data_IF_071044754020
#
_entry.id   IF_071044754020
#
_cell.length_a   1.000
_cell.length_b   1.000
_cell.length_c   1.000
_cell.angle_alpha   90.00
_cell.angle_beta   90.00
_cell.angle_gamma   90.00
#
_symmetry.space_group_name_H-M   'P 1'
#
loop_
_entity.id
_entity.type
_entity.pdbx_description
1 polymer ?
#
# COMPACT_ATOMS: atom_id res chain seq x y z
N UNK A 1 -1.70 -29.34 -2.63
CA UNK A 1 -2.33 -28.40 -2.22
C UNK A 1 -2.48 -27.10 -3.32
N UNK A 2 -4.30 -26.78 -3.40
CA UNK A 2 -4.60 -26.14 -4.61
C UNK A 2 -4.60 -24.53 -4.13
N UNK A 3 -4.34 -24.04 -3.10
CA UNK A 3 -4.14 -22.45 -2.41
C UNK A 3 -3.88 -21.99 -3.18
N UNK A 4 -2.53 -22.40 -3.66
CA UNK A 4 -1.82 -21.49 -5.14
C UNK A 4 -2.46 -21.47 -6.45
N UNK A 5 -3.38 -21.61 -6.71
CA UNK A 5 -4.05 -21.61 -8.24
C UNK A 5 -5.55 -21.03 -7.18
N UNK A 6 -6.34 -20.85 -6.40
CA UNK A 6 -7.39 -19.81 -6.33
C UNK A 6 -6.73 -18.23 -6.39
N UNK A 7 -7.73 -18.04 -7.51
CA UNK A 7 -7.40 -16.42 -7.68
C UNK A 7 -8.61 -15.30 -7.15
N UNK A 8 -8.15 -14.83 -6.46
CA UNK A 8 -8.81 -13.44 -6.27
C UNK A 8 -9.11 -12.12 -7.21
N UNK A 9 -9.78 -11.95 -8.26
CA UNK A 9 -9.82 -10.68 -9.08
C UNK A 9 -8.56 -10.94 -10.23
N UNK A 10 -8.47 -12.27 -10.63
CA UNK A 10 -6.89 -12.38 -11.08
C UNK A 10 -5.66 -12.90 -11.05
N UNK A 11 -5.80 -12.60 -9.30
CA UNK A 11 -4.55 -12.36 -8.34
C UNK A 11 -4.00 -13.29 -7.58
N UNK A 12 -3.13 -13.56 -7.73
CA UNK A 12 -3.21 -15.77 -6.96
C UNK A 12 -3.36 -15.25 -5.90
N UNK A 13 -3.94 -16.10 -4.99
CA UNK A 13 -3.83 -16.04 -3.27
C UNK A 13 -2.55 -16.12 -2.30
N UNK A 14 -1.80 -16.59 -3.24
CA UNK A 14 -0.28 -16.35 -2.67
C UNK A 14 -0.09 -14.79 -2.34
N UNK A 15 -0.06 -14.01 -3.66
CA UNK A 15 0.35 -12.75 -4.03
C UNK A 15 -0.62 -11.88 -2.71
N UNK A 16 -1.34 -12.28 -2.86
CA UNK A 16 -2.25 -11.58 -1.97
C UNK A 16 -2.09 -11.70 -0.54
N UNK A 17 -1.76 -12.77 -0.06
CA UNK A 17 -0.60 -13.44 1.40
C UNK A 17 0.26 -12.40 1.61
N UNK A 18 1.16 -12.41 0.46
CA UNK A 18 2.59 -11.38 0.69
C UNK A 18 2.46 -9.89 0.12
N UNK A 19 1.28 -9.70 -0.55
CA UNK A 19 0.70 -7.99 0.29
C UNK A 19 0.21 -8.05 1.36
N UNK A 20 -0.22 -8.53 1.85
CA UNK A 20 -0.85 -8.99 3.37
C UNK A 20 0.68 -8.85 4.30
N UNK A 21 1.24 -9.63 4.31
CA UNK A 21 2.51 -9.32 5.21
C UNK A 21 3.18 -7.99 4.74
N UNK A 22 3.65 -7.76 3.49
CA UNK A 22 4.12 -6.34 2.67
C UNK A 22 3.63 -5.06 3.67
N UNK A 23 2.28 -5.29 3.59
CA UNK A 23 1.73 -3.71 3.74
C UNK A 23 2.04 -3.45 5.64
N UNK A 24 2.68 -4.06 6.53
CA UNK A 24 2.94 -3.67 8.06
C UNK A 24 4.03 -2.73 7.99
N UNK A 25 4.97 -3.50 6.98
CA UNK A 25 6.30 -3.14 7.10
C UNK A 25 6.74 -2.09 6.39
N UNK A 26 5.52 -1.67 5.10
CA UNK A 26 5.86 -0.59 4.26
C UNK A 26 5.42 0.69 5.14
N UNK A 27 4.40 -0.10 5.93
CA UNK A 27 3.77 1.30 7.30
C UNK A 27 4.54 1.70 7.88
N UNK A 28 5.35 0.98 8.13
CA UNK A 28 6.63 1.54 8.97
C UNK A 28 7.76 1.55 8.90
N UNK A 29 8.33 1.96 8.08
CA UNK A 29 9.23 2.38 6.54
C UNK A 29 8.38 4.03 6.74
N UNK A 30 6.98 3.83 5.84
CA UNK A 30 6.55 5.40 5.91
C UNK A 30 6.19 6.25 6.53
N UNK A 31 5.58 5.79 7.85
CA UNK A 31 5.58 6.38 8.84
C UNK A 31 6.57 7.14 9.24
N UNK A 32 7.85 6.76 9.30
CA UNK A 32 9.08 7.36 9.64
C UNK A 32 9.73 8.31 8.41
N UNK A 33 8.73 8.56 7.32
CA UNK A 33 9.40 9.49 6.47
C UNK A 33 8.11 10.95 6.30
N UNK A 34 9.06 12.06 6.30
CA UNK A 34 8.18 13.15 6.88
C UNK A 34 6.90 13.65 5.86
N UNK A 35 6.52 12.42 4.98
CA UNK A 35 4.86 12.65 4.20
C UNK A 35 4.21 12.57 4.85
N UNK A 36 3.94 11.71 6.04
CA UNK A 36 3.17 11.18 7.15
C UNK A 36 2.10 10.61 6.49
N UNK A 37 1.48 9.74 7.54
CA UNK A 37 0.43 9.01 7.17
C UNK A 37 -1.25 9.37 7.07
N UNK A 38 -2.29 8.55 6.47
CA UNK A 38 -3.42 8.84 6.42
C UNK A 38 -3.90 10.42 5.59
N UNK A 39 -2.84 10.75 4.44
CA UNK A 39 -2.82 12.07 3.20
C UNK A 39 -3.18 11.23 2.13
N UNK A 40 -4.04 12.69 1.22
CA UNK A 40 -3.74 12.25 -0.28
C UNK A 40 -2.16 12.51 -0.54
N UNK A 41 -1.54 13.41 -0.36
CA UNK A 41 0.15 13.28 -0.43
C UNK A 41 0.86 12.03 0.03
N UNK A 42 0.64 11.45 0.82
CA UNK A 42 0.72 10.28 1.24
C UNK A 42 0.67 8.90 0.68
N UNK A 43 -0.51 9.07 0.48
CA UNK A 43 -1.65 7.84 -0.70
C UNK A 43 -0.95 8.36 -2.31
N UNK A 44 -0.56 9.02 -2.76
CA UNK A 44 -0.10 10.07 -3.97
C UNK A 44 1.23 9.21 -3.96
N UNK A 45 1.85 9.19 -3.29
CA UNK A 45 3.73 9.11 -2.61
C UNK A 45 3.42 7.53 -2.58
N UNK A 46 2.86 6.83 -1.86
CA UNK A 46 2.45 5.55 -1.84
C UNK A 46 2.17 4.53 -3.36
N UNK A 47 1.14 5.35 -4.06
CA UNK A 47 1.15 4.75 -5.45
C UNK A 47 1.78 5.14 -6.69
N UNK A 48 2.59 5.98 -6.48
CA UNK A 48 4.13 6.45 -7.41
C UNK A 48 4.91 5.11 -6.99
N UNK A 49 5.21 4.73 -5.31
CA UNK A 49 6.24 3.81 -5.45
C UNK A 49 5.65 2.24 -5.73
N UNK A 50 4.10 2.32 -5.81
CA UNK A 50 3.89 0.97 -6.40
C UNK A 50 4.73 0.61 -7.93
N UNK A 51 3.76 1.68 -8.36
CA UNK A 51 4.28 1.62 -9.90
C UNK A 51 6.29 1.87 -10.30
N UNK A 52 6.96 2.07 -9.24
CA UNK A 52 8.36 2.04 -8.96
C UNK A 52 8.42 0.63 -8.87
N UNK A 53 8.12 -0.23 -7.85
CA UNK A 53 8.00 -1.47 -7.58
C UNK A 53 8.39 -2.79 -8.53
N UNK A 54 8.01 -2.20 -9.60
CA UNK A 54 8.44 -3.18 -10.63
C UNK A 54 9.73 -3.42 -11.34
N UNK A 55 10.12 -1.83 -11.11
CA UNK A 55 11.77 -1.54 -11.92
C UNK A 55 13.02 -2.40 -10.73
N UNK A 56 12.29 -2.12 -9.41
CA UNK A 56 13.75 -2.37 -8.46
C UNK A 56 13.15 -3.76 -7.86
N UNK A 57 11.94 -4.18 -7.41
CA UNK A 57 11.94 -5.72 -7.24
C UNK A 57 11.11 -6.51 -7.95
N UNK A 58 11.63 -6.58 -9.34
CA UNK A 58 10.85 -7.41 -10.55
C UNK A 58 9.24 -7.86 -10.92
N UNK A 59 8.81 -8.24 -11.61
CA UNK A 59 7.27 -8.75 -11.63
C UNK A 59 7.13 -10.09 -11.23
N UNK A 60 8.17 -10.65 -10.24
CA UNK A 60 7.44 -12.09 -9.61
C UNK A 60 6.68 -11.92 -8.16
N UNK A 61 6.17 -12.83 -7.84
CA UNK A 61 4.87 -12.94 -6.36
C UNK A 61 5.35 -12.06 -5.44
N UNK A 62 6.56 -11.94 -4.99
CA UNK A 62 7.13 -10.89 -4.06
C UNK A 62 6.91 -9.76 -4.58
N UNK A 63 7.64 -8.73 -5.82
CA UNK A 63 7.32 -7.66 -6.16
C UNK A 63 5.90 -7.57 -6.73
N UNK A 64 5.02 -8.34 -7.10
CA UNK A 64 3.84 -8.17 -7.36
C UNK A 64 3.10 -8.17 -5.96
N UNK A 65 3.39 -9.00 -5.42
CA UNK A 65 2.67 -8.29 -3.57
C UNK A 65 2.57 -7.26 -2.82
N UNK A 66 4.19 -6.86 -2.87
CA UNK A 66 4.50 -5.30 -2.61
C UNK A 66 3.74 -4.14 -3.19
N UNK A 67 3.88 -4.43 -4.81
CA UNK A 67 2.93 -3.49 -5.75
C UNK A 67 1.44 -3.23 -5.19
N UNK A 68 0.95 -4.41 -5.03
CA UNK A 68 -0.08 -4.62 -4.47
C UNK A 68 -0.26 -3.84 -2.97
N UNK A 69 0.45 -4.45 -2.36
CA UNK A 69 0.40 -3.64 -0.75
C UNK A 69 0.10 -2.32 -1.13
N UNK A 70 1.68 -1.30 -1.75
CA UNK A 70 1.47 0.02 -1.88
C UNK A 70 0.53 0.56 -2.47
N UNK A 71 -0.34 -0.17 -3.41
CA UNK A 71 -1.46 0.59 -4.29
C UNK A 71 -2.42 0.23 -3.54
N UNK A 72 -2.67 -0.43 -2.52
CA UNK A 72 -3.97 -0.74 -1.90
C UNK A 72 -4.19 0.68 -0.69
N UNK A 73 -2.66 0.68 -0.07
CA UNK A 73 -2.54 1.70 0.77
C UNK A 73 -2.45 2.75 0.53
N UNK A 74 -1.85 3.26 -0.48
CA UNK A 74 -2.05 4.18 -1.19
C UNK A 74 -3.21 5.09 -1.26
N UNK A 75 -4.36 3.88 -1.72
CA UNK A 75 -5.56 4.55 -2.25
C UNK A 75 -6.06 4.44 -1.08
N UNK A 76 -6.16 3.62 -0.14
CA UNK A 76 -6.79 3.94 1.30
C UNK A 76 -5.89 5.48 1.81
N UNK A 77 -5.09 5.91 1.98
CA UNK A 77 -4.58 6.81 1.87
C UNK A 77 -5.13 8.26 1.33
N UNK A 78 -5.46 8.05 0.46
CA UNK A 78 -6.23 9.25 -0.20
C UNK A 78 -7.27 9.05 -0.34
N UNK A 79 -8.68 8.15 0.34
CA UNK A 79 -9.48 7.84 -0.03
C UNK A 79 -9.78 8.59 1.90
N UNK A 80 -8.96 8.21 2.88
CA UNK A 80 -9.17 8.97 4.68
C UNK A 80 -8.76 10.20 4.67
N UNK A 81 -7.41 10.91 3.55
CA UNK A 81 -7.48 12.26 3.68
C UNK A 81 -8.57 12.65 2.77
N UNK A 82 -8.92 12.65 2.22
CA UNK A 82 -10.52 13.15 1.10
C UNK A 82 -11.52 13.11 1.79
N UNK A 83 -11.89 12.09 3.10
CA UNK A 83 -13.12 11.98 3.66
C UNK A 83 -12.59 13.07 4.83
N UNK A 84 -11.35 12.96 5.26
CA UNK A 84 -11.19 13.84 6.61
C UNK A 84 -10.71 15.44 6.21
N UNK A 85 -11.25 15.93 5.08
CA UNK A 85 -10.74 16.74 4.61
C UNK A 85 -9.60 17.98 4.26
N UNK A 86 -8.29 16.96 4.22
CA UNK A 86 -7.05 17.13 4.96
C UNK A 86 -6.30 16.82 3.12
N UNK A 87 -6.22 18.15 2.55
CA UNK A 87 -5.63 18.09 1.18
C UNK A 87 -3.73 18.22 1.62
N UNK A 88 -3.35 18.19 2.77
CA UNK A 88 -2.01 18.86 3.10
C UNK A 88 -1.95 18.24 4.95
N UNK A 89 -2.68 17.60 5.49
CA UNK A 89 -2.79 16.97 7.16
C UNK A 89 -3.36 17.94 7.22
N UNK A 90 -4.31 17.47 8.52
CA UNK A 90 -5.11 17.87 9.38
C UNK A 90 -6.44 17.47 9.48
N UNK A 91 -6.23 15.96 10.20
CA UNK A 91 -7.27 15.75 10.50
C UNK A 91 -6.50 14.53 11.67
N UNK A 92 -6.76 14.53 13.04
CA UNK A 92 -5.92 13.84 13.73
C UNK A 92 -6.14 12.26 13.70
N UNK A 93 -5.10 11.44 13.48
CA UNK A 93 -5.02 10.18 13.54
C UNK A 93 -4.44 10.29 15.18
N UNK A 94 -5.40 10.81 16.09
CA UNK A 94 -5.07 10.48 17.72
C UNK A 94 -5.21 8.74 17.86
N UNK A 95 -4.03 8.71 18.33
CA UNK A 95 -3.21 7.10 18.97
C UNK A 95 -4.58 6.23 19.29
N UNK A 96 -5.29 5.00 17.95
CA UNK A 96 -5.66 3.75 19.06
C UNK A 96 -5.24 2.81 17.62
#
# INVERSE_FOLDING_TARGET
MKIGRVKAGGVPLVTLGVAGIAKPFLEGVIAKTPVGNSTVISGIAKIIGAMAVRQFVGGNTIGNGVQIALAVDGIEDCFIGFMGGGLLGGGGQDNW
#
